data_IF_600963426274
#
_entry.id   IF_600963426274
#
_cell.length_a   1.000
_cell.length_b   1.000
_cell.length_c   1.000
_cell.angle_alpha   90.00
_cell.angle_beta   90.00
_cell.angle_gamma   90.00
#
_symmetry.space_group_name_H-M   'P 1'
#
loop_
_entity.id
_entity.type
_entity.pdbx_description
1 polymer ?
#
# COMPACT_ATOMS: atom_id res chain seq x y z
N UNK A 1 -3.08 7.71 23.06
CA UNK A 1 -3.58 6.77 22.43
C UNK A 1 -2.45 5.81 22.41
N UNK A 2 -2.54 4.66 22.72
CA UNK A 2 -1.73 3.21 22.80
C UNK A 2 -1.08 2.58 21.26
N UNK A 3 -0.25 2.40 21.14
CA UNK A 3 0.73 2.10 19.94
C UNK A 3 -0.08 0.66 19.90
N UNK A 4 -0.42 0.09 20.71
CA UNK A 4 -0.95 -1.55 21.34
C UNK A 4 -2.20 -1.33 20.05
N UNK A 5 -3.39 -0.79 20.03
CA UNK A 5 -3.74 -0.91 19.43
C UNK A 5 -4.01 -0.70 17.71
N UNK A 6 -2.09 -0.18 17.34
CA UNK A 6 -1.92 -0.09 15.43
C UNK A 6 -1.52 -1.42 15.26
N UNK A 7 -1.00 -2.37 16.21
CA UNK A 7 -0.48 -3.85 16.23
C UNK A 7 -1.57 -4.70 15.70
N UNK A 8 -1.02 -5.74 14.90
CA UNK A 8 -1.89 -7.07 14.80
C UNK A 8 -2.20 -7.49 15.74
N UNK A 9 -3.42 -7.68 16.38
CA UNK A 9 -3.85 -8.41 17.80
C UNK A 9 -3.31 -9.98 17.88
N UNK A 10 -1.89 -10.31 17.13
CA UNK A 10 -1.53 -11.46 17.33
C UNK A 10 -0.42 -11.94 17.96
N UNK A 11 0.48 -12.59 18.28
CA UNK A 11 2.13 -13.08 18.25
C UNK A 11 2.87 -12.61 17.29
N UNK A 12 3.83 -12.34 17.73
CA UNK A 12 5.10 -12.09 16.21
C UNK A 12 4.98 -13.15 15.35
N UNK A 13 4.49 -13.06 14.02
CA UNK A 13 4.77 -14.15 13.10
C UNK A 13 5.81 -15.00 13.38
N UNK A 14 4.94 -16.42 13.79
CA UNK A 14 6.07 -17.41 13.43
C UNK A 14 6.40 -18.24 12.56
N UNK A 15 6.11 -17.86 11.37
CA UNK A 15 6.17 -18.79 10.06
C UNK A 15 6.36 -17.02 9.17
N UNK A 16 7.17 -18.18 8.09
CA UNK A 16 7.38 -16.91 7.14
C UNK A 16 6.19 -16.63 5.96
N UNK A 17 5.08 -16.66 6.13
CA UNK A 17 3.82 -16.66 5.67
C UNK A 17 3.25 -15.65 6.52
N UNK A 18 2.80 -15.96 8.04
CA UNK A 18 2.44 -14.98 8.61
C UNK A 18 3.19 -13.69 8.78
N UNK A 19 4.87 -13.97 8.55
CA UNK A 19 5.56 -13.05 8.33
C UNK A 19 5.09 -11.92 7.07
N UNK A 20 4.78 -12.48 5.90
CA UNK A 20 4.53 -11.96 4.78
C UNK A 20 3.43 -11.48 4.86
N UNK A 21 2.08 -12.08 5.21
CA UNK A 21 1.22 -11.40 5.32
C UNK A 21 0.70 -10.22 6.63
N UNK A 22 1.42 -10.02 7.44
CA UNK A 22 2.06 -9.29 8.07
C UNK A 22 2.61 -7.94 7.45
N UNK A 23 3.33 -7.64 6.14
CA UNK A 23 3.92 -7.22 5.75
C UNK A 23 3.03 -6.38 4.42
N UNK A 24 2.46 -7.60 3.66
CA UNK A 24 1.35 -7.25 2.70
C UNK A 24 0.17 -6.53 3.19
N UNK A 25 -0.58 -6.74 4.52
CA UNK A 25 -1.84 -5.45 5.45
C UNK A 25 -1.02 -4.30 5.60
N UNK A 26 0.44 -4.38 5.90
CA UNK A 26 0.81 -3.14 6.31
C UNK A 26 1.11 -2.03 5.33
N UNK A 27 1.70 -2.87 4.13
CA UNK A 27 2.25 -1.85 2.75
C UNK A 27 1.01 -1.50 2.13
N UNK A 28 -0.46 -2.63 2.01
CA UNK A 28 -1.77 -1.66 1.22
C UNK A 28 -2.47 -0.88 2.07
N UNK A 29 -2.10 -0.65 3.78
CA UNK A 29 -3.09 0.10 3.64
C UNK A 29 -2.23 1.45 3.94
N UNK A 30 -1.06 1.26 3.96
CA UNK A 30 -0.16 2.64 3.71
C UNK A 30 0.03 3.16 2.56
N UNK A 31 0.00 2.51 1.24
CA UNK A 31 -0.06 2.58 0.21
C UNK A 31 -1.94 3.05 -0.77
N UNK A 32 -2.65 2.49 -0.02
CA UNK A 32 -4.05 2.85 0.20
C UNK A 32 -4.27 4.35 0.52
N UNK A 33 -3.92 5.33 1.59
CA UNK A 33 -3.71 5.79 2.46
C UNK A 33 -3.02 6.92 1.47
N UNK A 34 -1.58 6.49 0.41
CA UNK A 34 -0.83 7.67 0.16
C UNK A 34 -1.69 8.88 -0.81
N UNK A 35 -1.99 10.28 -0.84
CA UNK A 35 -2.16 10.96 -1.27
C UNK A 35 -2.13 10.74 -2.71
N UNK A 36 -0.84 10.90 -3.26
CA UNK A 36 -0.07 10.21 -4.48
C UNK A 36 0.49 8.99 -4.98
N UNK A 37 0.14 8.07 -5.45
CA UNK A 37 0.67 6.82 -5.70
C UNK A 37 1.68 6.65 -6.94
N UNK A 38 2.59 7.64 -6.70
CA UNK A 38 3.55 7.56 -7.57
C UNK A 38 4.75 6.12 -7.33
N UNK A 39 5.27 5.54 -8.47
CA UNK A 39 6.12 4.69 -8.56
C UNK A 39 6.93 5.12 -7.33
N UNK A 40 7.41 6.42 -7.40
CA UNK A 40 8.82 6.77 -6.37
C UNK A 40 8.38 6.80 -4.57
N UNK A 41 7.06 7.37 -4.88
CA UNK A 41 5.95 7.26 -3.22
C UNK A 41 6.08 5.84 -2.97
N UNK A 42 5.17 5.45 -3.84
CA UNK A 42 4.94 3.45 -3.76
C UNK A 42 6.51 3.06 -3.18
N UNK A 43 7.77 3.26 -3.72
CA UNK A 43 9.02 2.63 -3.24
C UNK A 43 9.07 3.14 -1.70
N UNK A 44 9.20 4.16 -1.67
CA UNK A 44 9.85 4.96 -0.19
C UNK A 44 8.95 4.64 0.76
N UNK A 45 7.64 4.18 0.67
CA UNK A 45 6.55 3.68 1.18
C UNK A 45 6.86 2.54 1.63
N UNK A 46 6.77 1.50 1.16
CA UNK A 46 7.24 0.03 1.19
C UNK A 46 8.57 -0.22 2.01
N UNK A 47 9.98 0.64 1.66
CA UNK A 47 11.30 0.72 2.21
C UNK A 47 10.54 0.75 3.37
N UNK A 48 10.24 2.29 4.41
CA UNK A 48 10.36 2.55 5.14
C UNK A 48 9.20 1.50 5.94
N UNK A 49 8.41 1.14 5.71
CA UNK A 49 7.09 -0.16 6.61
C UNK A 49 8.73 -1.63 6.74
N UNK A 50 9.11 -1.91 5.73
CA UNK A 50 10.04 -3.11 6.05
C UNK A 50 10.97 -2.54 7.28
N UNK A 51 11.65 -1.43 7.33
CA UNK A 51 12.74 -1.15 7.70
C UNK A 51 11.90 -0.87 9.02
N UNK A 52 11.04 -0.69 9.11
CA UNK A 52 10.21 -0.17 10.83
C UNK A 52 9.74 -1.64 10.96
N UNK A 53 9.70 -2.35 10.25
CA UNK A 53 9.29 -4.45 10.86
C UNK A 53 10.68 -4.26 11.25
N UNK A 54 11.77 -4.12 10.33
CA UNK A 54 13.17 -4.89 10.95
C UNK A 54 13.55 -4.22 12.40
N UNK A 55 13.50 -3.26 12.34
CA UNK A 55 13.79 -2.05 13.42
C UNK A 55 12.89 -2.84 14.75
N UNK A 56 12.14 -2.57 14.76
CA UNK A 56 10.73 -3.10 15.61
C UNK A 56 10.96 -4.68 16.22
N UNK A 57 11.59 -4.98 15.10
CA UNK A 57 12.01 -7.06 15.73
C UNK A 57 10.87 -7.89 15.54
N UNK A 58 9.93 -7.07 14.42
CA UNK A 58 8.63 -7.53 14.31
C UNK A 58 8.76 -9.23 13.39
N UNK A 59 9.74 -9.42 12.85
CA UNK A 59 10.40 -10.40 11.73
C UNK A 59 11.08 -11.63 12.30
N UNK A 60 11.42 -11.06 14.03
CA UNK A 60 12.69 -12.21 14.60
C UNK A 60 12.22 -13.63 14.47
N UNK A 61 10.81 -13.84 14.61
CA UNK A 61 10.60 -15.15 14.99
C UNK A 61 9.95 -16.13 13.43
N UNK A 62 9.64 -15.22 12.44
CA UNK A 62 9.02 -15.71 11.33
C UNK A 62 10.13 -16.75 10.27
N UNK A 63 11.43 -17.03 10.91
CA UNK A 63 12.26 -17.24 9.72
C UNK A 63 12.57 -16.82 8.54
N UNK A 64 12.22 -15.39 8.01
CA UNK A 64 12.54 -15.03 7.07
C UNK A 64 13.85 -14.70 7.07
N UNK A 65 15.03 -14.57 5.72
CA UNK A 65 16.21 -14.18 5.75
C UNK A 65 16.17 -13.14 5.39
N UNK A 66 17.40 -11.79 5.52
CA UNK A 66 17.70 -10.75 4.89
C UNK A 66 17.08 -10.79 3.17
N UNK A 67 17.32 -11.92 2.76
CA UNK A 67 17.25 -12.36 1.25
C UNK A 67 15.91 -12.60 0.74
N UNK A 68 14.94 -13.10 1.69
CA UNK A 68 13.59 -13.18 1.81
C UNK A 68 13.34 -11.94 1.40
N UNK A 69 13.36 -11.12 2.84
CA UNK A 69 12.99 -9.76 2.95
C UNK A 69 13.41 -9.01 1.81
N UNK A 70 14.03 -8.69 0.88
CA UNK A 70 14.32 -8.38 -0.06
C UNK A 70 13.37 -8.66 -1.30
N UNK A 71 13.86 -9.92 -1.67
CA UNK A 71 12.98 -10.55 -2.92
C UNK A 71 11.15 -10.09 -2.35
N UNK A 72 10.68 -10.46 -1.35
CA UNK A 72 9.84 -10.05 -1.12
C UNK A 72 8.91 -8.87 -1.34
N UNK A 73 9.87 -7.49 -0.50
CA UNK A 73 9.97 -5.97 -1.23
C UNK A 73 9.77 -5.88 -2.40
N UNK A 74 10.93 -6.34 -2.94
CA UNK A 74 11.05 -5.94 -4.59
C UNK A 74 9.44 -6.55 -5.25
N UNK A 75 9.02 -7.65 -5.33
CA UNK A 75 7.87 -8.13 -5.66
C UNK A 75 6.55 -7.13 -5.09
N UNK A 76 6.48 -6.80 -3.80
CA UNK A 76 5.61 -5.90 -3.38
C UNK A 76 5.54 -4.63 -4.31
N UNK A 77 6.61 -4.04 -4.50
CA UNK A 77 6.89 -2.62 -4.85
C UNK A 77 6.62 -2.95 -6.62
N UNK A 78 6.98 -3.89 -6.91
CA UNK A 78 6.31 -4.27 -8.77
C UNK A 78 4.74 -4.67 -8.68
N UNK A 79 3.89 -5.44 -7.87
CA UNK A 79 3.24 -5.50 -7.72
C UNK A 79 2.22 -4.25 -7.96
N UNK A 80 2.46 -3.29 -6.72
CA UNK A 80 1.46 -2.12 -6.46
C UNK A 80 1.44 -1.27 -7.78
N UNK A 81 2.92 -0.72 -7.88
CA UNK A 81 3.67 -0.35 -9.07
C UNK A 81 1.99 -0.64 -10.60
N UNK A 82 2.47 -2.34 -10.71
CA UNK A 82 1.57 -2.48 -11.97
C UNK A 82 0.10 -2.27 -11.37
N UNK A 83 -0.14 -2.15 -10.24
CA UNK A 83 -1.93 -1.95 -9.99
C UNK A 83 -2.27 -0.41 -10.05
N UNK A 84 -1.43 0.02 -9.62
CA UNK A 84 -1.77 1.96 -9.83
C UNK A 84 -1.19 2.75 -10.41
N UNK A 85 -0.56 2.28 -11.25
CA UNK A 85 0.47 2.33 -12.72
C UNK A 85 -0.08 1.65 -13.82
N UNK A 86 -0.68 1.11 -14.07
CA UNK A 86 -1.06 -0.63 -15.45
C UNK A 86 -0.68 0.68 -16.53
N UNK A 87 0.23 -0.14 -17.17
CA UNK A 87 0.76 0.48 -18.64
C UNK A 87 -0.21 0.22 -19.58
N UNK A 88 0.42 1.86 -19.64
CA UNK A 88 -0.49 1.94 -21.29
C UNK A 88 0.48 2.61 -22.06
N UNK A 89 0.74 1.66 -22.72
CA UNK A 89 2.14 2.74 -23.76
C UNK A 89 1.82 2.01 -25.11
N UNK A 90 1.35 3.05 -26.17
CA UNK A 90 1.42 3.23 -27.66
C UNK A 90 1.79 4.58 -27.75
N UNK A 91 2.62 5.28 -28.55
CA UNK A 91 2.53 6.61 -28.73
C UNK A 91 1.30 7.15 -29.53
N UNK A 92 0.95 8.29 -29.12
CA UNK A 92 -0.83 8.40 -29.27
C UNK A 92 -2.07 8.29 -27.79
N UNK A 93 -1.37 7.59 -27.23
CA UNK A 93 -2.53 7.37 -26.05
C UNK A 93 -2.37 8.31 -24.93
N UNK A 94 -1.55 9.10 -24.65
CA UNK A 94 -0.80 10.43 -23.91
C UNK A 94 -2.38 10.56 -23.68
N UNK A 95 -3.59 11.42 -24.33
CA UNK A 95 -4.56 11.73 -24.10
C UNK A 95 -5.31 10.94 -23.22
N UNK A 96 -5.67 10.05 -23.42
CA UNK A 96 -6.87 9.03 -23.17
C UNK A 96 -6.45 8.51 -21.76
N UNK A 97 -5.22 8.08 -21.16
CA UNK A 97 -4.97 8.12 -19.90
C UNK A 97 -5.36 8.74 -18.76
N UNK A 98 -4.67 10.53 -18.61
CA UNK A 98 -4.97 11.48 -18.12
C UNK A 98 -6.67 11.71 -18.16
N UNK A 99 -7.19 11.58 -19.11
CA UNK A 99 -8.62 11.55 -19.29
C UNK A 99 -9.07 10.10 -18.46
N UNK A 100 -8.42 9.40 -17.92
CA UNK A 100 -9.47 8.37 -18.01
C UNK A 100 -8.80 8.18 -16.26
N UNK A 101 -7.97 9.22 -15.57
CA UNK A 101 -7.46 9.24 -14.05
C UNK A 101 -7.94 9.87 -13.57
N UNK A 102 -8.10 11.42 -14.39
CA UNK A 102 -8.93 12.27 -13.76
C UNK A 102 -10.47 11.83 -13.75
N UNK A 103 -11.10 11.28 -14.84
CA UNK A 103 -12.62 11.08 -14.95
C UNK A 103 -12.52 9.92 -13.44
N UNK A 104 -12.11 9.43 -13.32
CA UNK A 104 -12.13 8.94 -12.05
C UNK A 104 -11.95 9.05 -10.80
N UNK A 105 -10.91 10.35 -10.53
CA UNK A 105 -10.81 11.48 -9.04
C UNK A 105 -11.78 11.80 -9.65
N UNK A 106 -12.43 12.06 -9.86
CA UNK A 106 -13.73 13.31 -10.37
C UNK A 106 -14.97 12.57 -9.44
N UNK A 107 -14.93 11.31 -10.40
CA UNK A 107 -16.35 10.20 -9.64
C UNK A 107 -15.86 10.22 -8.02
N UNK A 108 -14.67 10.06 -7.95
CA UNK A 108 -14.42 9.12 -6.22
C UNK A 108 -14.74 10.71 -5.58
N UNK A 109 -14.38 12.22 -6.18
CA UNK A 109 -14.51 13.18 -5.42
C UNK A 109 -15.84 13.27 -5.26
N UNK A 110 -16.70 13.15 -5.78
CA UNK A 110 -17.96 13.57 -6.59
C UNK A 110 -19.07 12.25 -5.25
N UNK A 111 -18.69 11.19 -5.36
CA UNK A 111 -19.10 10.04 -3.98
C UNK A 111 -19.22 10.48 -3.03
N UNK A 112 -17.75 10.96 -2.76
CA UNK A 112 -17.23 11.49 -1.39
C UNK A 112 -18.05 12.52 -0.58
N UNK A 113 -18.45 13.78 -1.63
CA UNK A 113 -19.53 14.50 -1.38
C UNK A 113 -21.02 14.36 -1.16
N UNK A 114 -20.90 13.08 -2.13
CA UNK A 114 -22.47 12.88 -1.88
C UNK A 114 -22.77 12.23 -0.84
N UNK A 115 -21.70 11.67 -0.45
CA UNK A 115 -21.59 10.50 1.10
C UNK A 115 -21.78 11.75 2.39
N UNK A 116 -21.01 12.65 2.41
CA UNK A 116 -20.88 13.55 3.35
C UNK A 116 -22.54 14.60 3.48
N UNK A 117 -23.17 14.68 2.52
CA UNK A 117 -24.35 15.39 2.51
C UNK A 117 -25.55 14.25 2.62
N UNK A 118 -25.79 12.68 3.20
CA UNK A 118 -26.63 12.08 3.68
C UNK A 118 -26.13 11.47 4.83
N UNK A 119 -25.19 12.42 5.51
CA UNK A 119 -24.46 12.29 7.00
C UNK A 119 -25.02 13.63 7.82
N UNK A 120 -25.22 14.42 7.25
CA UNK A 120 -25.09 15.76 7.81
C UNK A 120 -26.71 16.66 7.73
N UNK A 121 -27.71 15.14 7.32
CA UNK A 121 -29.29 16.05 7.45
C UNK A 121 -29.56 14.87 8.40
N UNK A 122 -29.19 14.41 9.97
CA UNK A 122 -30.01 14.10 11.01
C UNK A 122 -29.88 15.02 11.99
#
# INVERSE_FOLDING_TARGET
IEESNFRYKGPKPDSKETGIVMLADSVEAAVRSLDEKTPENIEKTVEAIFESRIEDGQLDESNLTFKDIEDIKRTFIQILVNLYHPRVKYPGQEEIVEEASERKEVKIKAKRKARRLKNGAS
#
